data_IF_997674077657
#
_entry.id   IF_997674077657
#
_cell.length_a   1.000
_cell.length_b   1.000
_cell.length_c   1.000
_cell.angle_alpha   90.00
_cell.angle_beta   90.00
_cell.angle_gamma   90.00
#
_symmetry.space_group_name_H-M   'P 1'
#
loop_
_entity.id
_entity.type
_entity.pdbx_description
1 polymer ?
#
# COMPACT_ATOMS: atom_id res chain seq x y z
N UNK A 1 0.74 2.70 -23.78
CA UNK A 1 0.51 2.98 -22.30
C UNK A 1 1.96 4.12 -22.10
N UNK A 2 1.54 5.20 -21.51
CA UNK A 2 2.79 6.12 -21.49
C UNK A 2 3.77 5.68 -20.04
N UNK A 3 4.90 5.98 -19.83
CA UNK A 3 5.79 5.50 -18.88
C UNK A 3 5.04 6.08 -17.44
N UNK A 4 4.77 7.25 -17.38
CA UNK A 4 4.55 7.35 -16.24
C UNK A 4 3.01 6.14 -15.50
N UNK A 5 2.04 5.56 -16.53
CA UNK A 5 0.82 5.10 -16.45
C UNK A 5 1.66 3.84 -15.78
N UNK A 6 2.54 3.09 -16.83
CA UNK A 6 2.95 2.16 -16.46
C UNK A 6 3.24 2.13 -14.65
N UNK A 7 4.13 3.06 -14.33
CA UNK A 7 5.02 3.12 -12.83
C UNK A 7 3.86 3.06 -11.92
N UNK A 8 2.81 3.68 -12.45
CA UNK A 8 1.83 3.82 -11.27
C UNK A 8 1.02 2.62 -11.15
N UNK A 9 1.00 1.78 -12.22
CA UNK A 9 0.49 0.75 -12.43
C UNK A 9 0.99 -0.48 -11.50
N UNK A 10 2.24 -0.76 -11.98
CA UNK A 10 3.91 -1.17 -10.83
C UNK A 10 3.22 -0.72 -9.28
N UNK A 11 3.31 0.42 -9.30
CA UNK A 11 2.65 0.96 -7.76
C UNK A 11 1.78 0.23 -7.31
N UNK A 12 0.87 0.58 -7.79
CA UNK A 12 -0.75 -0.51 -7.64
C UNK A 12 -0.43 -1.89 -7.15
N UNK A 13 0.08 -2.38 -8.32
CA UNK A 13 0.47 -3.53 -7.78
C UNK A 13 1.27 -4.13 -6.53
N UNK A 14 2.47 -3.34 -6.38
CA UNK A 14 3.16 -3.58 -5.79
C UNK A 14 1.83 -3.75 -3.56
N UNK A 15 1.43 -2.24 -3.75
CA UNK A 15 0.43 -1.91 -2.88
C UNK A 15 -0.30 -2.91 -2.55
N UNK A 16 -1.08 -3.72 -3.24
CA UNK A 16 -1.94 -5.04 -3.28
C UNK A 16 -1.11 -5.70 -2.93
N UNK A 17 -0.14 -6.52 -3.64
CA UNK A 17 0.67 -7.43 -2.52
C UNK A 17 0.74 -7.33 -1.13
N UNK A 18 1.54 -6.00 -1.29
CA UNK A 18 1.77 -5.98 0.28
C UNK A 18 0.35 -5.48 1.05
N UNK A 19 -0.68 -4.97 0.81
CA UNK A 19 -1.65 -5.61 1.56
C UNK A 19 -2.10 -6.63 2.02
N UNK A 20 -2.06 -7.20 1.04
CA UNK A 20 -2.28 -8.75 0.96
C UNK A 20 -1.54 -10.15 1.68
N UNK A 21 -0.40 -9.38 1.35
CA UNK A 21 0.63 -9.92 2.27
C UNK A 21 0.59 -9.75 4.09
N UNK A 22 0.44 -8.33 3.98
CA UNK A 22 -0.43 -7.89 5.68
C UNK A 22 -1.13 -8.77 6.17
N UNK A 23 -1.97 -8.85 5.24
CA UNK A 23 -3.21 -9.66 5.46
C UNK A 23 -2.87 -11.34 6.20
N UNK A 24 -2.20 -11.38 5.56
CA UNK A 24 -1.84 -13.37 6.18
C UNK A 24 -0.45 -12.96 6.79
N UNK A 25 0.09 -12.21 7.24
CA UNK A 25 0.87 -11.91 7.99
C UNK A 25 0.08 -11.92 9.38
N UNK A 26 -1.11 -11.36 9.58
CA UNK A 26 -1.86 -11.47 10.51
C UNK A 26 -2.57 -12.94 10.78
N UNK A 27 -2.41 -13.50 9.90
CA UNK A 27 -3.33 -14.98 9.90
C UNK A 27 -2.11 -16.19 10.33
N UNK A 28 -0.97 -15.57 10.46
CA UNK A 28 -0.06 -16.69 10.15
C UNK A 28 0.31 -16.71 11.95
N UNK A 29 -0.48 -15.62 12.82
CA UNK A 29 -0.18 -16.12 14.26
C UNK A 29 0.83 -16.02 14.55
N UNK A 30 1.90 -14.88 14.18
CA UNK A 30 3.51 -14.73 14.67
C UNK A 30 4.14 -15.75 13.92
N UNK A 31 3.84 -16.61 12.62
CA UNK A 31 4.68 -17.11 11.83
C UNK A 31 4.79 -18.43 12.23
N UNK A 32 3.65 -19.11 13.39
CA UNK A 32 3.23 -20.16 13.42
C UNK A 32 2.77 -20.60 12.97
N UNK A 33 2.47 -20.66 11.34
CA UNK A 33 1.02 -21.53 10.91
C UNK A 33 2.28 -21.24 9.02
N UNK A 34 2.25 -22.22 8.91
CA UNK A 34 3.27 -22.45 7.68
C UNK A 34 2.60 -22.18 6.64
N UNK A 35 1.93 -22.19 6.10
CA UNK A 35 0.82 -21.44 5.21
C UNK A 35 0.67 -20.29 4.81
N UNK A 36 0.32 -19.73 5.73
CA UNK A 36 0.06 -18.20 5.65
C UNK A 36 1.43 -17.25 5.70
N UNK A 37 1.90 -18.18 6.32
CA UNK A 37 4.08 -17.46 5.87
C UNK A 37 4.21 -17.59 5.08
N UNK A 38 4.20 -18.26 4.33
CA UNK A 38 4.98 -18.77 3.36
C UNK A 38 4.23 -17.58 2.07
N UNK A 39 2.91 -17.80 1.74
CA UNK A 39 1.81 -16.96 0.88
C UNK A 39 2.32 -15.14 1.44
N UNK A 40 2.51 -14.82 2.93
CA UNK A 40 3.30 -13.81 3.17
C UNK A 40 4.47 -13.50 2.23
N UNK A 41 5.43 -14.36 2.47
CA UNK A 41 6.91 -14.24 2.06
C UNK A 41 6.59 -13.96 0.33
N UNK A 42 5.65 -14.70 -0.15
CA UNK A 42 6.14 -14.24 -1.69
C UNK A 42 4.91 -12.97 -2.27
N UNK A 43 3.70 -12.66 -1.38
CA UNK A 43 3.40 -11.41 -1.47
C UNK A 43 4.54 -10.31 -1.21
N UNK A 44 5.13 -10.51 -0.20
CA UNK A 44 6.15 -9.36 -0.21
C UNK A 44 7.88 -9.26 -1.05
N UNK A 45 7.95 -10.46 -1.47
CA UNK A 45 8.46 -10.51 -2.82
C UNK A 45 8.18 -10.03 -3.78
N UNK A 46 7.00 -10.29 -4.12
CA UNK A 46 6.27 -9.57 -5.35
C UNK A 46 6.52 -7.93 -5.40
N UNK A 47 6.07 -7.65 -4.20
CA UNK A 47 5.64 -6.09 -3.70
C UNK A 47 6.57 -5.52 -3.59
N UNK A 48 7.96 -6.06 -3.47
CA UNK A 48 9.41 -5.29 -3.54
C UNK A 48 9.76 -5.31 -4.84
N UNK A 49 9.57 -5.94 -5.78
CA UNK A 49 9.93 -6.25 -7.29
C UNK A 49 9.08 -5.09 -8.06
N UNK A 50 7.87 -5.42 -7.66
CA UNK A 50 6.41 -4.53 -8.28
C UNK A 50 7.20 -2.80 -7.85
N UNK A 51 7.35 -3.00 -6.67
CA UNK A 51 7.95 -1.32 -6.73
C UNK A 51 9.09 -1.09 -6.67
N UNK A 52 10.28 -1.50 -7.03
CA UNK A 52 11.33 -1.67 -7.97
C UNK A 52 11.35 -1.09 -9.35
N UNK A 53 10.02 -1.73 -10.18
CA UNK A 53 9.83 -1.01 -11.17
C UNK A 53 9.14 0.10 -11.20
N UNK A 54 7.89 0.68 -10.17
CA UNK A 54 7.64 1.71 -10.56
C UNK A 54 8.79 2.70 -9.85
N UNK A 55 9.60 2.52 -9.00
CA UNK A 55 10.90 3.19 -9.03
C UNK A 55 11.88 3.90 -10.15
N UNK A 56 11.50 3.53 -11.21
CA UNK A 56 12.20 3.84 -12.05
C UNK A 56 11.92 4.69 -12.88
N UNK A 57 10.93 5.57 -12.44
CA UNK A 57 10.18 7.09 -12.54
C UNK A 57 9.47 7.77 -11.54
N UNK A 58 9.06 7.01 -10.70
CA UNK A 58 8.62 7.85 -9.69
C UNK A 58 9.52 8.07 -8.37
N UNK A 59 9.45 9.41 -7.69
CA UNK A 59 10.79 9.17 -7.00
C UNK A 59 10.36 8.45 -5.49
N UNK A 60 11.65 8.47 -4.59
CA UNK A 60 11.32 6.78 -3.81
C UNK A 60 10.54 7.57 -2.66
N UNK A 61 10.10 8.92 -1.92
CA UNK A 61 9.15 9.33 -1.27
C UNK A 61 8.13 9.70 -1.64
N UNK A 62 7.53 10.04 -3.01
CA UNK A 62 6.33 10.30 -3.90
C UNK A 62 5.60 8.68 -3.83
N UNK A 63 6.45 7.91 -4.21
CA UNK A 63 6.11 6.51 -3.80
C UNK A 63 5.83 5.93 -2.76
N UNK A 64 6.35 6.15 -1.92
CA UNK A 64 6.04 5.94 -0.54
C UNK A 64 5.25 6.42 0.17
N UNK A 65 4.66 7.85 -0.12
CA UNK A 65 3.75 8.77 0.47
C UNK A 65 2.39 8.07 -0.19
N UNK A 66 2.43 7.67 -1.56
CA UNK A 66 1.31 7.31 -2.15
C UNK A 66 0.63 5.71 -1.81
N UNK A 67 2.26 4.79 -1.31
CA UNK A 67 1.94 3.66 -0.56
C UNK A 67 1.11 4.15 0.84
N UNK A 68 2.03 4.97 1.41
CA UNK A 68 1.07 5.00 2.69
C UNK A 68 -0.73 5.20 2.28
N UNK A 69 -0.96 6.22 1.68
CA UNK A 69 -2.23 6.92 1.33
C UNK A 69 -3.05 5.48 0.91
N UNK A 70 -2.45 4.65 0.32
CA UNK A 70 -3.28 3.58 -0.53
C UNK A 70 -3.25 2.47 0.46
N UNK A 71 -2.32 2.22 0.85
CA UNK A 71 -1.71 1.30 2.23
C UNK A 71 -2.95 1.12 3.25
N UNK A 72 -2.97 2.62 3.84
CA UNK A 72 -4.04 2.62 4.49
C UNK A 72 -5.16 2.56 4.71
N UNK A 73 -5.54 2.91 3.39
CA UNK A 73 -7.08 2.70 2.95
C UNK A 73 -7.16 1.37 3.43
N UNK A 74 -6.71 0.43 2.25
CA UNK A 74 -6.43 -0.82 1.90
C UNK A 74 -6.87 -1.71 2.96
N UNK A 75 -5.93 -1.39 4.18
CA UNK A 75 -5.62 -2.33 5.55
C UNK A 75 -6.52 -2.00 6.54
N UNK A 76 -7.29 -0.89 6.42
CA UNK A 76 -8.22 -0.36 7.43
C UNK A 76 -9.51 -1.06 6.59
N UNK A 77 -9.33 -1.11 5.25
CA UNK A 77 -10.98 -1.96 5.26
C UNK A 77 -11.01 -3.44 5.15
N UNK A 78 -9.42 -3.75 5.01
CA UNK A 78 -9.40 -5.27 5.61
C UNK A 78 -9.60 -5.58 6.85
N UNK A 79 -9.20 -4.52 7.64
CA UNK A 79 -9.63 -4.64 8.86
C UNK A 79 -10.64 -4.64 10.04
N UNK A 80 -11.66 -4.00 8.91
CA UNK A 80 -12.74 -3.92 9.02
C UNK A 80 -14.08 -5.12 8.70
N UNK A 81 -13.73 -5.44 7.34
CA UNK A 81 -14.26 -6.11 7.32
C UNK A 81 -14.07 -7.49 6.85
N UNK A 82 -12.58 -8.25 6.95
CA UNK A 82 -11.94 -9.30 7.29
C UNK A 82 -11.80 -9.86 8.63
N UNK A 83 -11.37 -8.77 9.37
CA UNK A 83 -11.00 -8.79 10.80
C UNK A 83 -12.29 -8.66 12.21
N UNK A 84 -12.90 -7.80 11.64
CA UNK A 84 -13.86 -7.28 12.30
C UNK A 84 -13.94 -5.89 13.53
N UNK A 85 -12.50 -5.23 12.99
CA UNK A 85 -12.35 -4.28 13.83
C UNK A 85 -12.96 -2.98 13.83
N UNK A 86 -13.74 -2.22 14.84
CA UNK A 86 -13.93 -1.03 14.56
C UNK A 86 -13.10 0.29 14.29
N UNK A 87 -13.61 1.31 13.48
CA UNK A 87 -12.23 2.40 13.55
C UNK A 87 -12.98 3.39 14.23
N UNK A 88 -12.68 4.29 14.92
CA UNK A 88 -13.03 5.14 16.14
C UNK A 88 -13.10 6.45 15.23
N UNK A 89 -13.12 7.59 15.28
CA UNK A 89 -13.41 9.09 14.99
C UNK A 89 -12.23 9.44 14.78
N UNK A 90 -11.47 9.15 15.40
CA UNK A 90 -10.13 9.72 15.74
C UNK A 90 -9.17 8.97 14.43
N UNK A 91 -9.17 7.53 14.10
CA UNK A 91 -9.33 6.47 13.57
C UNK A 91 -9.14 7.12 12.36
N UNK A 92 -10.33 7.69 11.16
CA UNK A 92 -11.16 7.72 10.68
C UNK A 92 -10.26 9.53 9.93
N UNK A 93 -10.03 10.03 11.29
CA UNK A 93 -10.23 11.69 10.98
C UNK A 93 -8.52 11.67 10.41
N UNK A 94 -7.58 10.39 11.32
CA UNK A 94 -6.28 10.31 10.87
C UNK A 94 -6.11 9.62 9.23
N UNK A 95 -6.77 9.01 8.62
CA UNK A 95 -6.65 8.07 7.70
C UNK A 95 -6.97 9.44 6.46
N UNK A 96 -8.09 10.11 7.23
CA UNK A 96 -8.88 11.13 6.45
C UNK A 96 -7.51 12.12 5.75
N UNK A 97 -6.98 13.02 6.87
CA UNK A 97 -5.66 13.54 6.70
C UNK A 97 -4.58 13.00 5.71
N UNK A 98 -4.32 11.57 6.06
CA UNK A 98 -2.94 10.94 5.07
C UNK A 98 -3.57 10.98 4.13
N UNK A 99 -4.75 10.98 3.44
CA UNK A 99 -5.13 10.47 2.11
C UNK A 99 -5.34 12.06 1.26
N UNK A 100 -5.82 12.81 2.12
CA UNK A 100 -5.64 14.36 1.56
C UNK A 100 -3.94 14.86 1.32
N UNK A 101 -3.05 14.09 2.31
CA UNK A 101 -2.01 14.86 1.98
C UNK A 101 -1.40 14.22 0.69
N UNK A 102 -1.99 13.19 0.54
CA UNK A 102 -1.17 12.42 -0.65
C UNK A 102 -2.40 13.10 -2.18
N UNK A 103 -3.41 13.73 -1.85
CA UNK A 103 -3.87 14.15 -2.70
C UNK A 103 -3.42 15.58 -3.39
N UNK A 104 -2.76 15.56 -2.19
CA UNK A 104 -2.26 17.15 -2.23
C UNK A 104 -0.92 17.40 -2.98
N UNK A 105 0.26 16.49 -2.65
CA UNK A 105 0.98 15.81 -3.33
C UNK A 105 0.84 15.87 -4.67
N UNK A 106 0.09 14.88 -4.82
CA UNK A 106 -0.34 14.25 -6.61
C UNK A 106 -0.75 15.39 -7.31
N UNK A 107 -1.49 16.57 -7.00
CA UNK A 107 -2.52 17.47 -7.43
C UNK A 107 -1.48 18.75 -7.82
N UNK A 108 -0.65 19.24 -6.69
CA UNK A 108 -0.18 20.50 -6.70
C UNK A 108 0.98 20.34 -6.28
N UNK A 109 1.43 19.40 -6.41
CA UNK A 109 3.35 19.70 -5.84
C UNK A 109 4.09 19.48 -7.25
N UNK A 110 4.74 19.97 -7.72
CA UNK A 110 6.07 19.81 -8.55
C UNK A 110 6.72 19.06 -8.23
N UNK A 111 6.95 18.38 -7.60
CA UNK A 111 8.05 17.15 -7.02
C UNK A 111 7.47 15.55 -7.75
N UNK A 112 6.60 15.91 -8.14
CA UNK A 112 5.48 14.29 -8.44
C UNK A 112 5.70 14.19 -10.18
N UNK A 113 6.10 12.76 -10.45
CA UNK A 113 6.35 12.83 -11.98
C UNK A 113 4.05 12.44 -12.18
N UNK A 114 4.47 13.17 -13.16
CA UNK A 114 2.98 13.86 -13.78
C UNK A 114 2.90 13.37 -15.58
#
# INVERSE_FOLDING_TARGET
MSPSLVAYGFLALAIICEVTGSSLLQKSEQFSRLMPTLAMALCFVAALFFLSQALKLIPLGVAYAIWAGLGIVLTSLVSVFVFRFTLDAAALVGIALIVSGVVVMNVFSNSVAH
#
